data_IF_268447107779
#
_entry.id   IF_268447107779
#
_cell.length_a   1.000
_cell.length_b   1.000
_cell.length_c   1.000
_cell.angle_alpha   90.00
_cell.angle_beta   90.00
_cell.angle_gamma   90.00
#
_symmetry.space_group_name_H-M   'P 1'
#
loop_
_entity.id
_entity.type
_entity.pdbx_description
1 polymer ?
#
# COMPACT_ATOMS: atom_id res chain seq x y z
N UNK A 1 -10.74 -10.49 0.73
CA UNK A 1 -11.63 -9.14 1.58
C UNK A 1 -12.05 -9.60 2.50
N UNK A 2 -12.94 -10.73 2.57
CA UNK A 2 -13.39 -11.56 3.92
C UNK A 2 -12.27 -11.87 4.78
N UNK A 3 -10.85 -12.08 4.65
CA UNK A 3 -9.46 -12.02 5.56
C UNK A 3 -9.08 -11.63 6.00
N UNK A 4 -9.45 -10.09 5.23
CA UNK A 4 -8.70 -8.57 6.06
C UNK A 4 -10.08 -7.97 7.15
N UNK A 5 -11.08 -8.18 6.72
CA UNK A 5 -12.41 -8.18 7.45
C UNK A 5 -12.36 -8.79 9.00
N UNK A 6 -12.11 -10.02 8.91
CA UNK A 6 -11.30 -11.16 10.04
C UNK A 6 -10.15 -10.62 10.54
N UNK A 7 -8.65 -9.97 9.46
CA UNK A 7 -7.57 -9.85 10.53
C UNK A 7 -8.34 -8.50 11.17
N UNK A 8 -8.99 -7.43 10.75
CA UNK A 8 -9.47 -6.23 11.42
C UNK A 8 -10.23 -6.34 12.42
N UNK A 9 -10.91 -7.74 12.53
CA UNK A 9 -11.73 -7.63 13.62
C UNK A 9 -10.40 -8.39 14.78
N UNK A 10 -9.63 -9.31 14.36
CA UNK A 10 -8.72 -9.99 15.25
C UNK A 10 -7.61 -8.62 15.70
N UNK A 11 -7.45 -7.92 15.26
CA UNK A 11 -6.64 -6.89 15.68
C UNK A 11 -7.74 -5.68 16.65
N UNK A 12 -8.91 -6.15 16.57
CA UNK A 12 -9.77 -5.05 17.10
C UNK A 12 -9.55 -5.75 18.87
N UNK A 13 -9.77 -7.34 18.54
CA UNK A 13 -9.53 -8.66 20.08
C UNK A 13 -7.99 -8.48 19.98
N UNK A 14 -6.91 -8.16 20.20
CA UNK A 14 -5.60 -8.46 20.65
C UNK A 14 -4.99 -7.43 20.77
N UNK A 15 -3.97 -7.11 21.92
CA UNK A 15 -4.22 -6.91 23.25
C UNK A 15 -2.62 -6.21 22.35
N UNK A 16 -2.20 -6.37 21.71
CA UNK A 16 -0.77 -5.74 21.40
C UNK A 16 -1.03 -5.05 19.99
N UNK A 17 -1.46 -3.66 19.71
CA UNK A 17 -1.65 -3.46 18.49
C UNK A 17 -0.33 -3.22 17.00
N UNK A 18 0.20 -3.84 17.54
CA UNK A 18 1.95 -3.63 16.23
C UNK A 18 1.45 -5.01 15.70
N UNK A 19 1.54 -6.23 16.61
CA UNK A 19 1.36 -7.32 15.39
C UNK A 19 0.22 -7.24 14.63
N UNK A 20 -0.95 -6.86 15.31
CA UNK A 20 -1.93 -6.30 13.90
C UNK A 20 -1.51 -5.55 12.60
N UNK A 21 -0.25 -4.77 13.12
CA UNK A 21 -0.19 -3.24 12.12
C UNK A 21 0.73 -4.39 11.22
N UNK A 22 1.42 -5.25 11.35
CA UNK A 22 2.68 -5.76 10.36
C UNK A 22 1.94 -7.10 9.94
N UNK A 23 0.36 -7.67 10.73
CA UNK A 23 -0.39 -8.22 9.86
C UNK A 23 -0.60 -8.01 8.80
N UNK A 24 -1.84 -6.54 8.92
CA UNK A 24 -2.07 -5.78 7.68
C UNK A 24 -1.14 -5.68 6.70
N UNK A 25 0.33 -4.72 7.11
CA UNK A 25 1.28 -4.78 6.09
C UNK A 25 1.47 -5.88 5.33
N UNK A 26 1.31 -6.94 5.88
CA UNK A 26 2.12 -8.09 4.91
C UNK A 26 0.55 -8.35 4.32
N UNK A 27 -0.62 -8.26 4.26
CA UNK A 27 -1.57 -8.67 3.18
C UNK A 27 -1.68 -7.33 2.49
N UNK A 28 -1.40 -6.22 3.02
CA UNK A 28 -0.86 -5.15 1.54
C UNK A 28 -0.03 -5.14 0.61
N UNK A 29 1.02 -6.26 1.21
CA UNK A 29 2.00 -6.16 0.45
C UNK A 29 2.31 -7.77 -0.67
N UNK A 30 0.78 -8.43 -0.29
CA UNK A 30 0.28 -9.57 -0.66
C UNK A 30 -0.49 -9.29 -2.25
N UNK A 31 -1.30 -8.15 -1.91
CA UNK A 31 -2.71 -7.81 -2.47
C UNK A 31 -1.71 -7.24 -4.24
N UNK A 32 -0.64 -6.85 -4.23
CA UNK A 32 0.19 -6.71 -5.69
C UNK A 32 -0.02 -7.94 -6.93
N UNK A 33 0.45 -8.80 -5.28
CA UNK A 33 0.52 -10.50 -6.39
C UNK A 33 -0.94 -11.53 -6.66
N UNK A 34 -2.08 -11.09 -6.10
CA UNK A 34 -3.39 -11.46 -5.97
C UNK A 34 -3.99 -10.58 -7.47
N UNK A 35 -3.69 -8.99 -7.66
CA UNK A 35 -4.41 -8.45 -8.37
C UNK A 35 -3.21 -8.95 -9.95
N UNK A 36 -2.27 -8.25 -10.18
CA UNK A 36 -1.47 -9.41 -10.96
C UNK A 36 -1.95 -10.57 -11.57
N UNK A 37 -1.89 -11.45 -10.70
CA UNK A 37 -2.44 -12.80 -11.56
C UNK A 37 -3.82 -12.88 -12.18
N UNK A 38 -5.11 -12.27 -10.96
CA UNK A 38 -6.33 -12.07 -11.78
C UNK A 38 -6.11 -11.43 -12.98
N UNK A 39 -5.47 -10.04 -13.15
CA UNK A 39 -5.72 -9.29 -14.32
C UNK A 39 -4.76 -10.18 -15.45
N UNK A 40 -3.83 -11.22 -15.08
CA UNK A 40 -2.96 -11.67 -16.24
C UNK A 40 -3.20 -12.69 -16.79
N UNK A 41 -4.47 -13.29 -16.13
CA UNK A 41 -5.45 -14.77 -16.65
C UNK A 41 -6.69 -14.79 -16.84
N UNK A 42 -7.18 -13.60 -16.25
CA UNK A 42 -8.68 -13.06 -17.00
C UNK A 42 -9.24 -12.07 -17.59
N UNK A 43 -8.59 -11.03 -17.90
CA UNK A 43 -8.12 -9.85 -18.22
C UNK A 43 -7.22 -9.91 -19.74
N UNK A 44 -7.67 -9.87 -21.43
CA UNK A 44 -6.81 -9.64 -22.55
C UNK A 44 -6.91 -8.48 -22.60
N UNK A 45 -5.27 -7.67 -22.46
CA UNK A 45 -5.08 -6.28 -22.86
C UNK A 45 -4.34 -6.58 -24.36
N UNK A 46 -4.80 -5.56 -25.29
CA UNK A 46 -3.63 -4.72 -26.39
C UNK A 46 -2.42 -4.27 -25.84
N UNK A 47 -2.25 -3.34 -24.69
CA UNK A 47 -0.40 -2.57 -24.75
C UNK A 47 -0.84 -3.53 -23.27
N UNK A 48 1.01 -2.99 -23.01
CA UNK A 48 1.29 -3.20 -21.58
C UNK A 48 1.08 -2.04 -20.84
N UNK A 49 0.62 -1.07 -21.08
CA UNK A 49 0.52 0.34 -20.49
C UNK A 49 -1.14 -0.28 -19.92
N UNK A 50 -1.97 -0.37 -20.98
CA UNK A 50 -3.49 -1.09 -20.45
C UNK A 50 -3.31 -1.87 -19.33
N UNK A 51 -2.61 -2.81 -19.06
CA UNK A 51 -2.66 -4.10 -17.67
C UNK A 51 -2.31 -3.16 -17.41
N UNK A 52 -1.01 -2.22 -17.04
CA UNK A 52 -0.47 -1.54 -15.87
C UNK A 52 -2.03 -0.76 -15.27
N UNK A 53 -2.47 -0.01 -15.82
CA UNK A 53 -3.88 0.75 -16.16
C UNK A 53 -4.92 0.00 -14.83
N UNK A 54 -5.25 -1.05 -15.76
CA UNK A 54 -6.38 -1.90 -14.91
C UNK A 54 -5.46 -2.31 -13.83
N UNK A 55 -4.52 -2.67 -13.34
CA UNK A 55 -3.70 -3.06 -12.03
C UNK A 55 -4.02 -2.06 -11.32
N UNK A 56 -3.58 -1.03 -11.61
CA UNK A 56 -3.51 0.13 -10.87
C UNK A 56 -5.27 0.48 -10.09
N UNK A 57 -6.47 0.56 -11.14
CA UNK A 57 -7.50 0.64 -11.04
C UNK A 57 -8.11 -0.29 -10.04
N UNK A 58 -7.88 -1.63 -9.66
CA UNK A 58 -8.52 -2.29 -9.14
C UNK A 58 -7.41 -2.13 -7.72
N UNK A 59 -6.01 -1.82 -7.63
CA UNK A 59 -4.83 -2.42 -7.02
C UNK A 59 -5.70 -1.19 -5.83
N UNK A 60 -5.55 0.26 -6.64
CA UNK A 60 -5.75 1.09 -5.74
C UNK A 60 -7.46 1.66 -4.59
N UNK A 61 -8.66 0.49 -5.77
CA UNK A 61 -9.97 0.40 -5.33
C UNK A 61 -9.70 -0.61 -3.98
N UNK A 62 -8.87 -1.91 -4.10
CA UNK A 62 -8.88 -2.69 -3.05
C UNK A 62 -8.15 -1.99 -1.63
N UNK A 63 -6.86 -0.88 -2.23
CA UNK A 63 -6.18 -0.77 -0.74
C UNK A 63 -6.58 0.42 -0.10
N UNK A 64 -7.86 1.72 -1.02
CA UNK A 64 -8.31 2.07 -0.32
C UNK A 64 -9.66 1.80 0.46
N UNK A 65 -10.43 1.07 -0.02
CA UNK A 65 -11.52 -0.05 1.19
C UNK A 65 -11.17 -1.11 1.93
N UNK A 66 -9.63 -1.64 1.86
CA UNK A 66 -8.75 -2.02 3.19
C UNK A 66 -8.16 -1.46 4.22
N UNK A 67 -7.22 -0.31 3.79
CA UNK A 67 -6.66 0.63 4.84
C UNK A 67 -7.54 1.38 5.43
N UNK A 68 -8.62 2.44 4.92
CA UNK A 68 -8.95 3.27 5.43
C UNK A 68 -10.99 2.95 5.71
N UNK A 69 -11.43 2.61 4.52
CA UNK A 69 -13.24 2.50 4.58
C UNK A 69 -13.35 1.25 5.35
N UNK A 70 -13.17 0.11 5.30
CA UNK A 70 -13.30 -0.84 6.06
C UNK A 70 -12.89 -0.20 7.49
N UNK A 71 -11.99 0.32 7.84
CA UNK A 71 -11.27 0.21 9.35
C UNK A 71 -12.40 1.14 9.85
N UNK A 72 -13.15 2.31 9.20
CA UNK A 72 -13.62 3.27 9.32
C UNK A 72 -15.36 2.91 9.93
N UNK A 73 -15.59 1.78 8.91
CA UNK A 73 -16.90 1.55 8.98
C UNK A 73 -17.58 0.39 10.49
N UNK A 74 -15.85 -0.57 10.33
CA UNK A 74 -15.76 -1.52 11.98
C UNK A 74 -15.47 -0.62 13.41
N UNK A 75 -14.98 0.09 13.05
CA UNK A 75 -14.89 0.94 14.93
C UNK A 75 -16.08 1.52 14.92
N UNK A 76 -16.68 1.04 15.98
CA UNK A 76 -17.47 1.66 16.40
C UNK A 76 -17.61 3.32 17.07
N UNK A 77 -18.56 3.76 16.96
CA UNK A 77 -18.81 5.12 17.05
C UNK A 77 -18.30 5.87 18.39
N UNK A 78 -18.56 5.42 19.67
CA UNK A 78 -17.82 5.89 20.92
C UNK A 78 -16.36 5.60 20.48
N UNK A 79 -15.65 4.09 20.17
CA UNK A 79 -14.41 4.26 20.02
C UNK A 79 -13.83 5.13 19.08
N UNK A 80 -14.56 5.88 17.73
CA UNK A 80 -13.83 6.39 17.17
C UNK A 80 -13.03 7.81 17.14
N UNK A 81 -13.41 7.88 18.27
CA UNK A 81 -12.73 9.40 19.12
C UNK A 81 -11.30 9.43 19.99
N UNK A 82 -11.36 7.75 20.56
CA UNK A 82 -10.45 6.77 21.15
C UNK A 82 -9.40 7.11 21.11
N UNK A 83 -8.61 7.55 22.16
CA UNK A 83 -7.15 7.62 22.37
C UNK A 83 -6.49 6.04 21.71
N UNK A 84 -7.16 5.10 22.09
CA UNK A 84 -6.55 3.88 21.74
C UNK A 84 -7.15 3.53 20.07
N UNK A 85 -7.94 4.05 19.68
CA UNK A 85 -8.10 3.86 18.30
C UNK A 85 -7.22 4.33 17.73
N UNK A 86 -7.22 5.47 18.01
CA UNK A 86 -6.30 6.89 17.03
C UNK A 86 -4.59 6.42 17.19
N UNK A 87 -3.84 5.55 18.39
CA UNK A 87 -3.07 5.20 18.39
C UNK A 87 -2.56 4.08 17.55
N UNK A 88 -4.02 3.49 17.24
CA UNK A 88 -4.05 2.06 16.68
C UNK A 88 -3.51 2.50 14.69
N UNK A 89 -4.29 3.56 14.69
CA UNK A 89 -4.07 4.01 13.53
C UNK A 89 -2.92 4.39 13.28
N UNK A 90 -2.47 5.19 13.83
CA UNK A 90 -0.90 6.12 13.72
C UNK A 90 0.10 4.96 14.07
N UNK A 91 -0.12 3.41 14.52
CA UNK A 91 0.44 2.46 14.87
C UNK A 91 0.54 2.03 13.35
N UNK A 92 -0.30 1.70 12.45
CA UNK A 92 -0.58 1.00 11.06
C UNK A 92 0.35 2.36 10.11
N UNK A 93 -0.08 3.41 10.17
CA UNK A 93 0.94 4.33 9.59
C UNK A 93 2.09 4.22 9.38
N UNK A 94 2.59 3.73 10.69
CA UNK A 94 4.52 3.89 10.85
C UNK A 94 4.85 2.82 10.71
N UNK A 95 3.74 1.78 10.92
CA UNK A 95 4.60 0.25 10.39
C UNK A 95 4.72 -0.03 8.68
N UNK A 96 3.75 0.78 8.42
CA UNK A 96 3.69 0.70 6.66
C UNK A 96 4.62 1.85 5.98
N UNK A 97 4.56 2.62 6.83
CA UNK A 97 5.81 3.79 6.45
C UNK A 97 7.22 3.24 6.29
N UNK A 98 7.52 2.47 7.29
CA UNK A 98 9.19 1.35 7.57
C UNK A 98 9.04 0.30 6.98
N UNK A 99 8.28 -0.43 6.97
CA UNK A 99 8.28 -2.08 6.96
C UNK A 99 8.03 -2.41 5.63
N UNK A 100 7.42 -1.56 4.34
CA UNK A 100 6.82 -1.80 2.90
C UNK A 100 8.72 -1.15 2.12
N UNK A 101 8.98 0.32 2.98
CA UNK A 101 10.34 0.29 2.22
C UNK A 101 11.63 -1.02 2.14
N UNK A 102 11.83 -0.93 3.46
CA UNK A 102 13.11 -1.94 4.24
C UNK A 102 12.75 -3.13 3.57
N UNK A 103 11.49 -3.92 3.50
CA UNK A 103 11.66 -5.11 3.00
C UNK A 103 11.70 -5.15 1.06
N UNK A 104 11.52 -3.97 0.87
CA UNK A 104 11.94 -3.78 -0.61
C UNK A 104 12.77 -3.38 -0.79
N UNK A 105 14.01 -2.82 -0.19
CA UNK A 105 15.77 -2.85 0.20
C UNK A 105 16.04 -4.00 0.57
N UNK A 106 15.92 -5.02 1.30
CA UNK A 106 16.35 -5.77 1.55
C UNK A 106 16.29 -6.89 0.29
N UNK A 107 15.16 -7.03 -0.83
CA UNK A 107 15.05 -7.36 -1.88
C UNK A 107 15.24 -9.42 -1.99
N UNK A 108 14.18 -9.70 -0.23
CA UNK A 108 14.67 -11.45 -0.21
C UNK A 108 14.24 -11.93 -1.17
N UNK A 109 13.51 -11.54 -1.83
CA UNK A 109 12.87 -12.74 -3.01
C UNK A 109 13.89 -12.68 -4.03
N UNK A 110 14.59 -11.65 -4.53
CA UNK A 110 16.24 -11.92 -5.65
C UNK A 110 17.25 -12.92 -5.30
N UNK A 111 17.61 -12.29 -3.63
CA UNK A 111 18.33 -12.74 -2.90
C UNK A 111 18.34 -14.41 -2.68
N UNK A 112 17.02 -15.17 -2.60
CA UNK A 112 16.56 -16.10 -2.46
C UNK A 112 16.88 -17.05 -3.64
N UNK A 113 16.60 -16.12 -4.77
CA UNK A 113 16.67 -16.83 -6.07
C UNK A 113 18.02 -17.05 -6.63
N UNK A 114 19.32 -15.77 -6.23
CA UNK A 114 20.16 -15.99 -6.74
C UNK A 114 21.63 -17.16 -5.72
N UNK A 115 20.63 -17.61 -4.63
CA UNK A 115 21.65 -18.14 -3.53
C UNK A 115 21.10 -19.65 -3.47
N UNK A 116 19.68 -19.97 -3.68
CA UNK A 116 18.86 -20.75 -3.48
C UNK A 116 18.57 -21.62 -4.84
N UNK A 117 18.02 -21.15 -6.08
CA UNK A 117 17.20 -21.17 -6.82
C UNK A 117 18.75 -21.67 -8.16
N UNK A 118 19.79 -20.45 -8.12
CA UNK A 118 20.22 -20.54 -9.56
C UNK A 118 21.46 -21.38 -9.70
N UNK A 119 21.52 -21.99 -8.38
CA UNK A 119 22.85 -23.29 -8.29
C UNK A 119 22.43 -24.72 -8.54
N UNK A 120 21.07 -24.97 -8.82
CA UNK A 120 20.02 -25.88 -9.12
C UNK A 120 19.35 -25.75 -10.27
N UNK A 121 19.47 -24.85 -10.85
CA UNK A 121 19.32 -24.66 -12.96
C UNK A 121 20.12 -26.04 -13.64
N UNK A 122 19.70 -26.49 -14.69
CA UNK A 122 20.35 -27.48 -15.08
C UNK A 122 21.09 -26.76 -16.14
N UNK A 123 20.84 -25.68 -16.86
CA UNK A 123 21.13 -24.84 -17.81
C UNK A 123 21.36 -23.18 -17.21
N UNK A 124 22.89 -23.01 -18.20
CA UNK A 124 23.07 -21.78 -17.82
C UNK A 124 22.33 -20.41 -18.60
N UNK A 125 21.34 -20.91 -19.37
CA UNK A 125 20.38 -19.39 -19.57
C UNK A 125 19.63 -19.28 -18.38
N UNK A 126 18.69 -20.88 -17.96
CA UNK A 126 17.81 -20.46 -16.84
C UNK A 126 18.61 -19.85 -15.58
N UNK A 127 19.73 -20.58 -15.53
CA UNK A 127 20.60 -19.60 -14.41
C UNK A 127 20.92 -18.04 -14.60
N UNK A 128 20.97 -17.92 -15.58
CA UNK A 128 21.43 -15.93 -15.88
C UNK A 128 19.91 -15.37 -15.70
N UNK A 129 18.60 -15.88 -15.95
CA UNK A 129 17.14 -15.86 -15.68
C UNK A 129 17.15 -15.47 -14.28
N UNK A 130 17.70 -16.06 -13.53
CA UNK A 130 17.28 -16.20 -11.85
C UNK A 130 18.46 -14.72 -11.60
N UNK A 131 19.15 -14.41 -12.51
CA UNK A 131 20.38 -13.40 -11.79
C UNK A 131 19.62 -12.41 -12.89
N UNK A 132 18.97 -12.03 -13.49
CA UNK A 132 18.25 -10.78 -13.37
C UNK A 132 17.67 -9.85 -12.38
N UNK A 133 17.76 -8.23 -12.23
CA UNK A 133 17.39 -7.69 -11.52
C UNK A 133 15.69 -8.17 -11.20
N UNK A 134 15.12 -7.63 -10.30
CA UNK A 134 13.69 -8.17 -10.43
C UNK A 134 12.88 -6.92 -11.14
N UNK A 135 12.20 -7.43 -11.49
CA UNK A 135 11.04 -6.28 -12.23
C UNK A 135 10.88 -5.02 -11.47
N UNK A 136 10.63 -3.73 -12.13
CA UNK A 136 10.20 -2.75 -11.35
C UNK A 136 8.51 -2.73 -12.19
N UNK A 137 7.65 -2.58 -11.09
CA UNK A 137 6.54 -2.43 -11.80
C UNK A 137 6.14 -0.92 -11.22
N UNK A 138 5.33 0.01 -12.19
CA UNK A 138 5.32 1.03 -12.04
C UNK A 138 4.04 1.47 -11.03
N UNK A 139 2.68 0.43 -11.67
CA UNK A 139 1.50 0.46 -10.88
C UNK A 139 1.72 0.03 -9.48
N UNK A 140 2.15 -0.83 -9.05
CA UNK A 140 2.70 -0.80 -7.83
C UNK A 140 2.63 0.58 -7.18
N UNK A 141 4.20 0.73 -7.57
CA UNK A 141 4.52 1.96 -7.06
C UNK A 141 3.61 3.35 -6.75
N UNK A 142 2.37 3.53 -7.78
CA UNK A 142 1.64 4.46 -7.72
C UNK A 142 1.28 3.99 -6.92
N UNK A 143 0.67 2.86 -6.67
CA UNK A 143 -1.05 2.70 -5.89
C UNK A 143 -0.28 2.39 -4.43
N UNK A 144 0.69 2.28 -4.09
CA UNK A 144 1.71 2.77 -2.74
C UNK A 144 1.78 4.01 -2.21
N UNK A 145 1.88 4.71 -3.17
CA UNK A 145 1.77 6.02 -3.36
C UNK A 145 0.35 6.77 -2.62
N UNK A 146 -0.24 6.33 -3.50
CA UNK A 146 -1.63 6.72 -3.58
C UNK A 146 -2.47 6.34 -2.18
N UNK A 147 -2.08 5.29 -1.88
CA UNK A 147 -3.13 4.32 -0.79
C UNK A 147 -2.42 5.31 0.75
N UNK A 148 -1.05 5.77 0.81
CA UNK A 148 -0.33 6.18 1.69
C UNK A 148 -1.06 7.78 1.93
N UNK A 149 -1.22 8.54 0.90
CA UNK A 149 -1.18 10.00 0.94
C UNK A 149 -3.08 9.69 1.40
N UNK A 150 -3.80 8.44 0.86
CA UNK A 150 -5.31 8.55 1.07
C UNK A 150 -5.56 8.30 2.65
N UNK A 151 -4.78 7.42 3.04
CA UNK A 151 -4.88 7.02 4.73
C UNK A 151 -4.66 8.41 5.37
N UNK A 152 -3.40 9.38 5.30
CA UNK A 152 -2.62 10.08 5.97
C UNK A 152 -4.12 11.36 5.86
N UNK A 153 -4.39 11.65 5.04
CA UNK A 153 -5.47 12.76 4.50
C UNK A 153 -7.02 12.48 4.62
N UNK A 154 -7.27 11.28 4.82
CA UNK A 154 -8.45 10.27 5.46
C UNK A 154 -8.42 10.40 6.89
N UNK A 155 -7.58 10.57 7.68
CA UNK A 155 -7.93 10.81 8.95
C UNK A 155 -7.33 12.05 9.52
N UNK A 156 -6.56 12.98 8.54
CA UNK A 156 -6.20 13.89 8.99
C UNK A 156 -6.96 15.13 10.37
N UNK A 157 -8.25 15.15 10.17
CA UNK A 157 -9.11 15.54 10.75
C UNK A 157 -8.90 14.90 12.47
N UNK A 158 -8.29 14.12 12.53
CA UNK A 158 -8.44 13.25 13.71
C UNK A 158 -7.10 13.28 14.39
N UNK A 159 -5.89 13.25 13.53
CA UNK A 159 -4.66 12.72 13.64
C UNK A 159 -3.99 13.67 12.94
N UNK A 160 -3.48 14.72 12.91
CA UNK A 160 -2.89 15.60 12.14
C UNK A 160 -1.38 15.47 12.32
N UNK A 161 -1.21 14.51 13.49
CA UNK A 161 0.41 13.87 13.16
C UNK A 161 0.48 12.88 12.24
N UNK A 162 -0.28 12.03 11.46
CA UNK A 162 -0.81 11.53 10.12
C UNK A 162 0.03 11.71 9.11
N UNK A 163 0.01 13.34 8.78
CA UNK A 163 0.93 14.06 7.90
C UNK A 163 2.12 13.78 7.90
N UNK A 164 2.65 14.29 8.95
CA UNK A 164 4.34 14.13 8.55
C UNK A 164 4.72 12.79 8.72
N UNK A 165 3.98 11.22 9.43
CA UNK A 165 4.13 10.47 9.21
C UNK A 165 3.86 9.85 7.85
N UNK A 166 2.86 10.91 6.55
CA UNK A 166 3.07 10.31 5.94
C UNK A 166 3.83 10.98 4.35
N UNK A 167 4.43 12.67 5.18
CA UNK A 167 5.37 13.04 4.29
C UNK A 167 6.85 12.00 4.54
N UNK A 168 6.79 11.46 6.10
CA UNK A 168 8.26 10.86 6.16
C UNK A 168 7.86 9.76 5.03
N UNK A 169 6.70 8.97 5.10
CA UNK A 169 6.56 7.69 4.27
C UNK A 169 7.17 7.90 2.42
N UNK A 170 6.89 9.37 2.19
CA UNK A 170 6.98 9.83 0.81
C UNK A 170 8.53 9.51 0.62
N UNK A 171 9.18 10.06 1.67
CA UNK A 171 10.84 10.79 1.93
C UNK A 171 11.61 9.52 1.82
N UNK A 172 10.95 8.46 2.61
CA UNK A 172 11.69 7.28 2.64
C UNK A 172 11.30 6.23 1.41
N UNK A 173 10.05 6.41 0.78
CA UNK A 173 9.82 5.53 -0.37
C UNK A 173 11.01 6.15 -1.63
N UNK A 174 11.29 7.17 -1.69
CA UNK A 174 11.85 8.18 -2.86
C UNK A 174 13.44 7.98 -2.35
N UNK A 175 14.32 7.46 -0.83
CA UNK A 175 15.32 7.18 -1.52
C UNK A 175 15.45 5.68 -1.62
N UNK A 176 14.86 4.80 -0.89
CA UNK A 176 14.70 3.46 -1.20
C UNK A 176 14.11 2.86 -2.46
N UNK A 177 13.61 3.50 -3.34
CA UNK A 177 13.40 3.52 -4.63
C UNK A 177 14.79 4.07 -5.85
N UNK A 178 14.64 5.09 -5.29
CA UNK A 178 16.13 5.40 -6.10
C UNK A 178 17.53 4.65 -5.52
N UNK A 179 17.90 4.21 -4.58
CA UNK A 179 18.34 3.27 -4.47
C UNK A 179 18.60 1.57 -5.17
N UNK A 180 16.91 1.08 -5.51
CA UNK A 180 16.75 -0.06 -5.91
C UNK A 180 16.36 0.38 -7.53
N UNK A 181 16.51 1.59 -7.89
CA UNK A 181 16.54 1.72 -9.14
C UNK A 181 17.93 1.92 -10.24
N UNK A 182 19.21 1.68 -9.03
CA UNK A 182 20.45 1.72 -9.73
C UNK A 182 21.11 0.72 -9.27
N UNK A 183 20.44 -0.21 -8.26
CA UNK A 183 21.26 -1.16 -7.65
C UNK A 183 20.78 -2.62 -7.95
N UNK A 184 19.07 -2.71 -8.11
CA UNK A 184 18.29 -4.09 -7.94
C UNK A 184 17.48 -4.12 -8.97
N UNK A 185 16.98 -2.95 -9.66
CA UNK A 185 16.10 -2.88 -10.73
C UNK A 185 16.76 -3.30 -11.91
N UNK A 186 15.88 -4.40 -12.83
CA UNK A 186 16.12 -4.72 -14.08
C UNK A 186 16.22 -3.23 -14.95
N UNK A 187 16.08 -2.48 -15.94
CA UNK A 187 15.36 -1.60 -16.80
C UNK A 187 14.35 -1.98 -17.10
N UNK A 188 13.01 -1.15 -16.80
CA UNK A 188 11.82 -1.46 -17.53
C UNK A 188 11.97 -0.88 -18.47
N UNK A 189 10.55 -1.73 -18.86
CA UNK A 189 9.74 -1.19 -20.46
C UNK A 189 9.48 0.47 -20.59
N UNK A 190 9.41 1.16 -21.82
CA UNK A 190 9.02 2.67 -21.64
C UNK A 190 7.39 2.68 -21.57
N UNK A 191 7.08 2.75 -20.80
CA UNK A 191 6.18 3.37 -20.32
C UNK A 191 5.52 4.93 -20.83
N UNK A 192 4.19 4.72 -20.74
CA UNK A 192 3.89 6.61 -21.32
C UNK A 192 3.51 6.97 -19.76
N UNK A 193 2.80 8.39 -20.39
CA UNK A 193 2.45 9.23 -19.18
C UNK A 193 1.34 8.76 -18.26
N UNK A 194 0.19 8.17 -19.04
CA UNK A 194 -1.09 7.65 -18.92
C UNK A 194 -1.33 7.42 -17.64
N UNK A 195 -0.21 6.49 -16.99
CA UNK A 195 -0.26 6.33 -15.37
C UNK A 195 -0.23 7.51 -14.50
N UNK A 196 0.88 8.38 -14.63
CA UNK A 196 0.74 9.71 -14.23
C UNK A 196 0.12 10.70 -14.15
N UNK A 197 -0.74 10.42 -15.35
CA UNK A 197 -2.06 11.09 -15.39
C UNK A 197 -3.38 10.62 -15.17
N UNK A 198 -3.49 9.27 -14.51
CA UNK A 198 -4.34 8.31 -13.80
C UNK A 198 -4.03 8.93 -12.58
N UNK A 199 -2.73 8.76 -12.03
CA UNK A 199 -2.37 9.20 -10.51
C UNK A 199 -3.05 10.24 -10.20
N UNK A 200 -3.01 11.15 -10.88
CA UNK A 200 -3.43 12.79 -10.45
C UNK A 200 -4.67 12.72 -10.36
N UNK A 201 -5.75 11.89 -11.04
CA UNK A 201 -7.07 12.26 -11.12
C UNK A 201 -7.54 11.37 -9.39
N UNK A 202 -6.94 10.22 -9.36
CA UNK A 202 -6.79 9.70 -8.05
C UNK A 202 -6.60 10.79 -6.49
N UNK A 203 -5.69 11.71 -6.81
CA UNK A 203 -4.71 12.44 -5.58
C UNK A 203 -6.05 13.87 -5.54
N UNK A 204 -6.70 14.25 -6.55
CA UNK A 204 -7.85 14.64 -7.01
C UNK A 204 -9.04 14.47 -5.96
N UNK A 205 -9.21 13.08 -6.05
CA UNK A 205 -10.19 12.51 -5.50
C UNK A 205 -9.94 11.90 -4.54
N UNK A 206 -8.67 11.78 -3.90
CA UNK A 206 -8.13 11.69 -1.94
C UNK A 206 -8.75 13.41 -1.59
N UNK A 207 -8.49 14.14 -1.87
CA UNK A 207 -8.67 15.36 -1.57
C UNK A 207 -9.87 15.64 -1.21
N UNK A 208 -11.17 14.69 -2.42
CA UNK A 208 -12.51 15.44 -1.95
C UNK A 208 -13.01 14.23 -1.05
N UNK A 209 -12.13 13.12 -0.87
CA UNK A 209 -12.63 12.17 0.37
C UNK A 209 -11.78 12.92 1.69
N UNK A 210 -10.98 14.06 2.20
CA UNK A 210 -10.45 14.43 2.81
C UNK A 210 -11.75 15.28 2.89
N UNK A 211 -11.92 16.23 2.42
CA UNK A 211 -13.11 17.08 2.65
C UNK A 211 -14.80 16.84 3.21
N UNK A 212 -15.19 15.50 2.78
CA UNK A 212 -16.05 14.64 3.19
C UNK A 212 -15.88 14.10 4.33
N UNK A 213 -14.50 13.33 4.83
CA UNK A 213 -14.77 12.83 5.99
C UNK A 213 -14.19 13.68 7.11
N UNK A 214 -13.46 15.18 6.95
CA UNK A 214 -13.47 16.16 7.87
C UNK A 214 -14.59 16.73 8.12
N UNK A 215 -15.37 16.45 7.15
CA UNK A 215 -17.29 17.37 7.50
C UNK A 215 -17.65 16.12 8.54
N UNK A 216 -17.98 15.18 7.77
CA UNK A 216 -17.96 13.96 8.69
C UNK A 216 -17.89 14.05 10.21
N UNK A 217 -16.47 13.93 10.75
CA UNK A 217 -16.18 13.94 11.82
C UNK A 217 -15.69 15.15 12.47
N UNK A 218 -16.04 16.18 12.05
CA UNK A 218 -16.34 17.50 12.29
C UNK A 218 -18.15 17.47 13.48
N UNK A 219 -18.89 17.22 12.16
CA UNK A 219 -20.43 16.98 13.15
C UNK A 219 -20.74 16.03 13.56
N UNK A 220 -19.97 14.72 13.86
CA UNK A 220 -20.02 13.91 14.37
C UNK A 220 -19.11 13.92 16.07
N UNK A 221 -18.50 15.16 15.98
CA UNK A 221 -17.77 15.46 16.98
C UNK A 221 -18.79 15.80 18.28
N UNK A 222 -18.39 15.14 19.12
CA UNK A 222 -19.00 15.38 20.38
C UNK A 222 -19.47 16.85 20.84
N UNK A 223 -20.41 17.37 20.73
CA UNK A 223 -20.84 18.47 21.73
C UNK A 223 -21.62 17.88 23.06
N UNK A 224 -21.17 16.62 23.61
CA UNK A 224 -21.75 16.00 25.05
C UNK A 224 -20.83 16.84 25.87
N UNK A 225 -21.32 18.00 26.66
CA UNK A 225 -20.96 18.74 27.52
C UNK A 225 -21.49 20.13 27.51
N UNK A 226 -23.41 19.89 27.53
CA UNK A 226 -23.40 21.04 28.08
C UNK A 226 -25.38 21.10 28.51
#
# INVERSE_FOLDING_TARGET
>A
MVALFFANKAVNDADSGIGAALFISLVNMALPFAMKTTTTLFEYHVSNVDVQASIVLKMVATRFLNTAIFMYIVTDYGDTFSEENLNKIQTVLIVDCIFSPVFRALNVADWLKRKILAPRQNTQIEMDLLFQGAYWNLAERYTDMLKTCFVGMFYLALLPSGLFITAGAMLMNYWVDKWCLIKHWRRPPQYDQTLGVLSRHFMVGILFSHCIMSRIFFVNWAYEDS
#
